data_IF_898713772608
#
_entry.id   IF_898713772608
#
_cell.length_a   1.000
_cell.length_b   1.000
_cell.length_c   1.000
_cell.angle_alpha   90.00
_cell.angle_beta   90.00
_cell.angle_gamma   90.00
#
_symmetry.space_group_name_H-M   'P 1'
#
loop_
_entity.id
_entity.type
_entity.pdbx_description
1 polymer ?
#
# COMPACT_ATOMS: atom_id res chain seq x y z
N UNK A 1 3.08 14.05 -5.60
CA UNK A 1 1.60 13.37 -4.71
C UNK A 1 2.42 12.86 -3.09
N UNK A 2 2.04 13.08 -2.19
CA UNK A 2 2.35 12.03 -1.00
C UNK A 2 1.97 10.99 -0.91
N UNK A 3 2.90 10.39 -0.46
CA UNK A 3 2.20 8.76 0.03
C UNK A 3 2.62 8.76 1.54
N UNK A 4 1.50 8.37 2.27
CA UNK A 4 1.60 8.09 3.97
C UNK A 4 1.13 6.72 4.70
N UNK A 5 1.49 5.85 5.05
CA UNK A 5 1.06 4.54 5.82
C UNK A 5 0.39 4.96 7.02
N UNK A 6 -0.42 4.24 7.43
CA UNK A 6 -0.99 4.45 8.54
C UNK A 6 -1.29 3.09 9.02
N UNK A 7 -1.94 2.65 10.04
CA UNK A 7 -2.84 1.63 10.68
C UNK A 7 -4.19 2.03 10.96
N UNK A 8 -5.10 0.79 10.13
CA UNK A 8 -6.47 0.89 10.35
C UNK A 8 -6.91 1.30 11.68
N UNK A 9 -7.68 1.92 12.04
CA UNK A 9 -8.02 2.40 13.54
C UNK A 9 -8.96 1.44 14.48
N UNK A 10 -8.64 0.83 15.59
CA UNK A 10 -9.26 -0.26 15.87
C UNK A 10 -10.63 -0.78 15.99
N UNK A 11 -11.19 0.33 15.75
CA UNK A 11 -12.64 0.42 15.94
C UNK A 11 -13.29 0.46 14.23
N UNK A 12 -12.40 0.25 13.22
CA UNK A 12 -12.83 0.26 11.41
C UNK A 12 -12.21 -1.14 11.16
N UNK A 13 -11.42 -1.67 12.37
CA UNK A 13 -11.15 -3.17 11.28
C UNK A 13 -11.36 -4.30 11.38
N UNK A 14 -11.31 -5.09 10.21
CA UNK A 14 -12.95 -6.00 10.34
C UNK A 14 -11.97 -7.23 9.65
N UNK A 15 -12.21 -8.41 9.61
CA UNK A 15 -11.95 -9.27 8.99
C UNK A 15 -11.79 -9.93 7.44
N UNK A 16 -12.65 -8.87 6.90
CA UNK A 16 -12.74 -8.74 5.66
C UNK A 16 -11.96 -7.61 4.75
N UNK A 17 -11.40 -6.43 5.70
CA UNK A 17 -10.73 -5.31 4.85
C UNK A 17 -9.63 -5.34 5.51
N UNK A 18 -8.29 -5.74 4.85
CA UNK A 18 -7.00 -5.84 4.88
C UNK A 18 -6.23 -4.54 4.58
N UNK A 19 -6.64 -3.84 3.97
CA UNK A 19 -6.10 -2.51 2.98
C UNK A 19 -7.30 -1.58 2.80
N UNK A 20 -6.77 -0.34 2.54
CA UNK A 20 -7.52 0.55 2.34
C UNK A 20 -6.66 1.97 1.40
N UNK A 21 -6.79 1.65 0.11
CA UNK A 21 -6.38 3.79 0.00
C UNK A 21 -7.29 4.52 -0.30
N UNK A 22 -7.17 6.01 0.08
CA UNK A 22 -7.75 6.91 0.45
C UNK A 22 -7.21 8.48 -0.44
N UNK A 23 -7.46 9.04 -1.06
CA UNK A 23 -6.50 10.71 -1.63
C UNK A 23 -7.42 11.40 -1.09
N UNK A 24 -6.76 12.33 -0.49
CA UNK A 24 -7.26 13.70 0.13
C UNK A 24 -6.49 14.54 -0.21
N UNK A 25 -6.65 15.39 -1.29
CA UNK A 25 -6.10 16.63 -1.82
C UNK A 25 -4.56 16.09 -2.49
N UNK A 26 -3.28 16.27 -2.22
CA UNK A 26 -2.64 15.75 -3.04
C UNK A 26 -1.66 14.70 -2.06
N UNK A 27 -2.20 14.02 -1.35
CA UNK A 27 -1.62 13.18 -0.36
C UNK A 27 -2.41 12.12 -0.58
N UNK A 28 -1.89 10.20 -0.98
CA UNK A 28 -2.50 9.29 -0.93
C UNK A 28 -2.56 8.98 0.45
N UNK A 29 -3.15 8.24 1.55
CA UNK A 29 -3.36 7.39 2.56
C UNK A 29 -3.32 5.99 2.36
N UNK A 30 -2.78 5.00 2.37
CA UNK A 30 -2.50 3.87 2.80
C UNK A 30 -2.72 3.16 4.19
N UNK A 31 -3.86 2.89 4.20
CA UNK A 31 -4.15 2.04 5.44
C UNK A 31 -3.94 0.63 5.62
N UNK A 32 -3.60 0.17 6.29
CA UNK A 32 -3.12 -1.69 6.37
C UNK A 32 -3.34 -2.08 7.75
N UNK A 33 -4.20 -3.41 7.90
CA UNK A 33 -4.73 -3.97 8.79
C UNK A 33 -3.27 -4.74 10.25
N UNK A 34 -2.96 -3.63 11.07
CA UNK A 34 -1.70 -3.85 12.06
C UNK A 34 -1.83 -5.33 12.41
N UNK A 35 -2.59 -6.20 12.36
CA UNK A 35 -2.28 -7.55 13.01
C UNK A 35 -2.12 -8.18 12.07
N UNK A 36 -1.99 -8.01 10.97
CA UNK A 36 -1.60 -8.99 9.51
C UNK A 36 0.04 -9.59 9.56
N UNK A 37 0.74 -11.06 9.62
CA UNK A 37 1.64 -11.32 9.57
C UNK A 37 2.38 -10.52 8.66
N UNK A 38 4.21 -9.83 8.79
CA UNK A 38 4.77 -9.16 8.50
C UNK A 38 4.93 -9.04 6.55
N UNK A 39 5.06 -10.61 6.23
CA UNK A 39 4.79 -10.81 4.82
C UNK A 39 3.27 -10.11 4.36
N UNK A 40 2.16 -10.16 4.77
CA UNK A 40 0.71 -10.18 3.84
C UNK A 40 0.93 -8.75 4.75
N UNK A 41 1.13 -7.65 5.63
CA UNK A 41 0.93 -6.82 5.64
C UNK A 41 1.95 -5.93 4.72
N UNK A 42 3.36 -6.10 4.17
CA UNK A 42 3.96 -6.06 3.16
C UNK A 42 3.47 -6.07 1.80
N UNK A 43 2.67 -7.40 1.80
CA UNK A 43 1.79 -7.37 0.43
C UNK A 43 0.77 -6.59 0.20
N UNK A 44 -0.47 -6.32 0.80
CA UNK A 44 -1.35 -5.47 1.15
C UNK A 44 -0.79 -3.81 0.62
N UNK A 45 0.34 -3.31 1.96
CA UNK A 45 1.15 -2.01 1.40
C UNK A 45 1.18 -1.89 -0.05
N UNK A 46 1.42 -2.71 -0.37
CA UNK A 46 2.03 -2.73 -2.16
C UNK A 46 0.86 -3.11 -3.10
N UNK A 47 0.31 -3.96 -2.77
CA UNK A 47 -1.09 -3.84 -3.13
C UNK A 47 -1.94 -2.53 -3.35
N UNK A 48 -1.96 -1.78 -2.49
CA UNK A 48 -3.02 -0.43 -1.99
C UNK A 48 -1.91 0.21 -2.77
N UNK A 49 -0.28 0.59 -2.46
CA UNK A 49 0.84 1.55 -3.65
C UNK A 49 0.55 1.15 -5.10
N UNK A 50 0.14 -0.52 -5.33
CA UNK A 50 -0.27 -0.46 -7.00
C UNK A 50 -1.20 0.50 -8.00
N UNK A 51 -2.16 0.49 -6.84
CA UNK A 51 -3.15 1.41 -6.95
C UNK A 51 -2.96 2.79 -7.23
N UNK A 52 -2.03 3.16 -6.38
CA UNK A 52 -1.61 4.45 -6.71
C UNK A 52 -0.89 4.98 -7.78
N UNK A 53 -0.40 4.04 -8.28
CA UNK A 53 0.80 3.64 -9.47
C UNK A 53 -0.06 3.93 -10.51
N UNK A 54 -1.42 3.01 -10.48
CA UNK A 54 -1.77 2.59 -11.95
C UNK A 54 -2.63 4.00 -11.92
N UNK A 55 -2.98 5.35 -11.15
CA UNK A 55 -4.14 5.78 -10.92
C UNK A 55 -5.39 5.28 -11.00
N UNK A 56 -5.47 4.17 -10.12
CA UNK A 56 -6.93 4.07 -10.09
C UNK A 56 -7.84 4.44 -8.78
N UNK A 57 -6.88 5.16 -8.20
CA UNK A 57 -7.99 6.45 -7.58
C UNK A 57 -8.67 7.51 -8.25
N UNK A 58 -10.05 6.81 -7.48
CA UNK A 58 -11.50 8.14 -8.64
C UNK A 58 -11.16 9.73 -8.13
N UNK A 59 -10.05 10.88 -8.83
CA UNK A 59 -10.01 11.80 -8.33
C UNK A 59 -11.43 12.29 -8.89
N UNK A 60 -12.12 13.02 -7.92
CA UNK A 60 -13.52 14.06 -8.41
C UNK A 60 -14.76 13.32 -8.50
N UNK A 61 -15.34 13.66 -7.22
CA UNK A 61 -17.16 13.66 -7.56
C UNK A 61 -17.78 11.85 -7.02
N UNK A 62 -17.52 11.81 -5.96
CA UNK A 62 -18.78 10.82 -5.19
C UNK A 62 -17.34 10.10 -4.29
N UNK A 63 -17.73 10.49 -2.79
CA UNK A 63 -17.15 9.65 -1.71
C UNK A 63 -17.95 8.10 -1.82
N UNK A 64 -18.79 7.42 -3.04
CA UNK A 64 -18.95 6.05 -2.83
C UNK A 64 -17.48 5.29 -2.28
N UNK A 65 -17.34 5.00 -1.46
CA UNK A 65 -16.85 3.73 -0.83
C UNK A 65 -16.56 2.52 -2.40
N UNK A 66 -15.94 2.22 -3.50
CA UNK A 66 -15.69 1.68 -3.96
C UNK A 66 -14.91 0.24 -3.18
N UNK A 67 -16.13 -0.44 -2.65
CA UNK A 67 -15.37 -1.42 -2.51
C UNK A 67 -15.10 -2.81 -3.46
N UNK A 68 -13.92 -2.68 -4.50
CA UNK A 68 -14.01 -3.48 -5.41
C UNK A 68 -12.80 -4.82 -4.46
N UNK A 69 -13.96 -5.68 -5.43
CA UNK A 69 -13.62 -7.22 -5.06
C UNK A 69 -12.12 -7.83 -5.64
N UNK A 70 -11.67 -8.68 -5.46
CA UNK A 70 -10.15 -9.32 -6.17
C UNK A 70 -10.85 -9.70 -7.66
N UNK A 71 -11.85 -9.35 -8.17
CA UNK A 71 -12.24 -9.75 -9.42
C UNK A 71 -12.58 -9.24 -9.95
N UNK A 72 -12.32 -7.81 -9.81
CA UNK A 72 -12.32 -6.93 -11.07
C UNK A 72 -10.44 -6.83 -11.91
N UNK A 73 -10.19 -6.51 -12.56
CA UNK A 73 -9.59 -6.39 -13.82
C UNK A 73 -8.10 -5.46 -13.19
N UNK A 74 -9.07 -4.75 -12.11
CA UNK A 74 -8.64 -3.05 -12.21
C UNK A 74 -7.48 -4.30 -10.64
N UNK A 75 -8.38 -4.81 -9.53
CA UNK A 75 -7.68 -5.17 -8.26
C UNK A 75 -6.58 -6.60 -8.96
N UNK A 76 -7.13 -7.34 -10.11
CA UNK A 76 -5.76 -8.52 -10.26
C UNK A 76 -4.77 -8.08 -11.08
N UNK A 77 -4.96 -6.59 -11.50
CA UNK A 77 -3.44 -5.71 -12.10
C UNK A 77 -2.61 -5.24 -11.09
N UNK A 78 -3.40 -5.03 -9.90
CA UNK A 78 -2.57 -4.29 -8.73
C UNK A 78 -1.72 -5.33 -8.02
N UNK A 79 -3.02 -6.56 -7.81
CA UNK A 79 -1.92 -7.67 -7.60
C UNK A 79 -1.16 -8.52 -8.06
N UNK A 80 -0.85 -8.11 -9.22
CA UNK A 80 0.33 -8.78 -10.08
C UNK A 80 1.37 -7.73 -10.10
N UNK A 81 0.64 -6.39 -9.99
CA UNK A 81 1.83 -5.36 -9.78
C UNK A 81 2.85 -5.31 -8.22
N UNK A 82 1.87 -5.89 -7.05
CA UNK A 82 2.23 -5.72 -6.09
C UNK A 82 3.61 -7.20 -5.75
N UNK A 83 3.13 -8.26 -6.21
CA UNK A 83 3.51 -9.19 -6.40
C UNK A 83 5.38 -9.24 -7.21
N UNK A 84 5.34 -7.97 -8.19
CA UNK A 84 6.41 -7.81 -8.81
C UNK A 84 7.31 -6.87 -8.08
N UNK A 85 6.87 -5.57 -7.38
CA UNK A 85 7.74 -5.04 -6.40
C UNK A 85 7.82 -5.91 -5.13
N UNK A 86 6.97 -6.92 -4.95
CA UNK A 86 7.51 -7.52 -3.79
C UNK A 86 9.03 -8.55 -4.04
N UNK A 87 8.60 -9.16 -5.40
CA UNK A 87 10.16 -9.81 -5.55
C UNK A 87 10.92 -9.01 -5.90
N UNK A 88 11.10 -8.09 -6.71
CA UNK A 88 12.26 -6.71 -6.47
C UNK A 88 12.83 -6.16 -5.28
N UNK A 89 12.07 -6.28 -4.68
CA UNK A 89 12.24 -5.98 -3.29
C UNK A 89 12.66 -6.86 -2.55
N UNK A 90 12.35 -8.06 -2.64
CA UNK A 90 13.49 -8.97 -1.80
C UNK A 90 14.59 -9.30 -2.30
N UNK A 91 14.83 -9.47 -3.87
CA UNK A 91 15.83 -9.32 -5.01
C UNK A 91 17.12 -8.03 -4.46
N UNK A 92 17.08 -6.69 -4.02
CA UNK A 92 17.38 -5.91 -3.69
C UNK A 92 17.71 -5.75 -2.24
N UNK A 93 17.11 -5.77 -1.35
CA UNK A 93 17.20 -6.20 0.28
C UNK A 93 17.24 -7.40 0.47
N UNK A 94 18.22 -7.70 1.02
CA UNK A 94 18.97 -8.64 1.94
C UNK A 94 18.54 -8.35 3.46
N UNK A 95 17.42 -8.45 3.97
CA UNK A 95 16.71 -8.76 5.28
C UNK A 95 16.24 -7.64 6.28
N UNK A 96 16.20 -6.25 5.89
CA UNK A 96 16.02 -5.15 7.01
C UNK A 96 15.51 -3.73 6.42
N UNK A 97 15.64 -3.30 5.19
CA UNK A 97 15.34 -2.00 4.92
C UNK A 97 14.08 -1.43 4.09
N UNK A 98 13.21 -2.72 4.41
CA UNK A 98 12.07 -2.39 3.46
C UNK A 98 11.02 -1.58 3.55
N UNK A 99 10.82 -1.33 4.87
CA UNK A 99 9.76 -0.22 5.46
C UNK A 99 10.22 1.28 5.32
N UNK A 100 11.99 1.05 5.56
CA UNK A 100 12.69 2.31 5.76
C UNK A 100 12.36 2.87 4.36
N UNK A 101 12.87 2.36 3.35
CA UNK A 101 12.76 2.58 1.75
C UNK A 101 11.35 2.88 1.53
N UNK A 102 10.37 2.13 1.99
CA UNK A 102 9.08 2.84 1.31
C UNK A 102 8.58 4.16 1.82
N UNK A 103 9.37 4.18 3.32
CA UNK A 103 8.84 5.47 4.23
C UNK A 103 9.57 6.57 3.71
N UNK A 104 10.81 6.84 2.96
CA UNK A 104 11.67 7.17 2.66
C UNK A 104 12.58 8.21 3.94
N UNK A 105 12.52 6.61 4.91
CA UNK A 105 13.46 6.85 6.08
C UNK A 105 14.69 6.04 5.91
N UNK A 106 14.92 5.81 4.89
CA UNK A 106 16.18 5.27 4.49
C UNK A 106 17.19 6.36 4.88
N UNK A 107 18.19 5.85 6.30
CA UNK A 107 19.30 6.56 6.47
C UNK A 107 20.41 7.58 5.36
N UNK A 108 19.99 8.89 5.43
CA UNK A 108 21.13 9.40 4.55
C UNK A 108 22.62 9.45 5.06
N UNK A 109 23.10 7.87 5.84
CA UNK A 109 23.85 7.76 6.85
C UNK A 109 25.25 7.81 5.92
N UNK A 110 25.34 7.62 4.48
CA UNK A 110 26.88 7.07 3.81
C UNK A 110 27.14 8.21 2.71
N UNK A 111 26.96 9.40 3.16
CA UNK A 111 28.08 10.62 2.75
C UNK A 111 28.72 11.17 3.89
N UNK A 112 30.28 10.04 4.14
CA UNK A 112 31.03 10.67 4.42
C UNK A 112 32.12 9.65 3.96
#
# INVERSE_FOLDING_TARGET
MRVVLTPIPEELQSAEVNGLTVSVGSTAKVYYDPRLSPLNRTQTILHEFAHILHGDLCSEKSATSYRTTFETPQERRAELTAMRLMFELHRRCHSSDLLDFLSGSADDSLRH
#
